data_IF_563683886983
#
_entry.id   IF_563683886983
#
_cell.length_a   1.000
_cell.length_b   1.000
_cell.length_c   1.000
_cell.angle_alpha   90.00
_cell.angle_beta   90.00
_cell.angle_gamma   90.00
#
_symmetry.space_group_name_H-M   'P 1'
#
loop_
_entity.id
_entity.type
_entity.pdbx_description
1 polymer ?
#
# COMPACT_ATOMS: atom_id res chain seq x y z
N UNK A 1 17.19 7.25 -19.84
CA UNK A 1 16.33 7.89 -18.59
C UNK A 1 15.25 8.88 -19.58
N UNK A 2 16.02 9.24 -20.77
CA UNK A 2 14.76 10.53 -21.22
C UNK A 2 13.72 10.29 -22.00
N UNK A 3 13.68 8.88 -22.68
CA UNK A 3 12.08 8.64 -23.36
C UNK A 3 11.07 8.65 -22.47
N UNK A 4 10.67 8.29 -20.55
CA UNK A 4 9.71 7.84 -20.23
C UNK A 4 9.59 9.24 -19.56
N UNK A 5 10.57 10.28 -19.41
CA UNK A 5 10.09 11.62 -18.86
C UNK A 5 9.13 12.34 -19.86
N UNK A 6 9.55 12.42 -20.91
CA UNK A 6 8.76 13.24 -21.84
C UNK A 6 7.24 12.83 -22.47
N UNK A 7 7.02 11.53 -21.95
CA UNK A 7 5.65 11.26 -22.35
C UNK A 7 4.47 10.51 -21.57
N UNK A 8 5.24 10.94 -20.52
CA UNK A 8 4.27 10.17 -19.12
C UNK A 8 4.63 10.90 -18.06
N UNK A 9 3.74 12.34 -17.94
CA UNK A 9 3.28 12.51 -16.59
C UNK A 9 3.45 11.52 -15.17
N UNK A 10 4.24 12.35 -14.40
CA UNK A 10 4.28 11.55 -12.68
C UNK A 10 4.38 9.94 -12.59
N UNK A 11 5.48 9.64 -13.67
CA UNK A 11 6.48 8.98 -13.74
C UNK A 11 6.64 7.72 -12.83
N UNK A 12 7.25 6.78 -12.77
CA UNK A 12 7.12 5.08 -12.11
C UNK A 12 6.40 4.82 -11.15
N UNK A 13 6.16 6.07 -10.11
CA UNK A 13 4.68 5.07 -8.93
C UNK A 13 3.98 5.19 -9.67
N UNK A 14 3.37 5.19 -11.01
CA UNK A 14 2.10 4.98 -11.75
C UNK A 14 2.02 3.82 -12.10
N UNK A 15 3.12 3.32 -12.52
CA UNK A 15 2.74 2.42 -13.55
C UNK A 15 2.70 0.59 -13.19
N UNK A 16 2.00 0.13 -13.04
CA UNK A 16 1.21 -1.01 -12.71
C UNK A 16 2.37 -2.16 -13.52
N UNK A 17 2.25 -2.17 -14.64
CA UNK A 17 2.55 -3.21 -15.73
C UNK A 17 2.74 -2.92 -16.99
N UNK A 18 3.97 -3.25 -17.69
CA UNK A 18 4.03 -3.12 -19.39
C UNK A 18 3.73 -4.50 -20.25
N UNK A 19 2.94 -4.33 -20.99
CA UNK A 19 2.82 -5.90 -21.79
C UNK A 19 3.19 -5.35 -23.54
N UNK A 20 3.70 -6.50 -23.90
CA UNK A 20 3.60 -6.03 -25.52
C UNK A 20 2.57 -6.73 -26.13
N UNK A 21 2.41 -6.03 -26.88
CA UNK A 21 0.74 -6.66 -27.43
C UNK A 21 1.41 -6.28 -29.39
N UNK A 22 1.44 -7.15 -29.89
CA UNK A 22 1.60 -7.21 -31.59
C UNK A 22 2.92 -6.37 -31.80
N UNK A 23 3.23 -5.23 -31.96
CA UNK A 23 4.23 -4.48 -32.50
C UNK A 23 4.41 -2.97 -31.56
N UNK A 24 3.36 -3.13 -30.70
CA UNK A 24 3.64 -1.85 -29.79
C UNK A 24 3.81 -2.66 -28.05
N UNK A 25 4.50 -1.49 -27.38
CA UNK A 25 4.41 -2.09 -26.17
C UNK A 25 3.57 -0.69 -25.02
N UNK A 26 2.43 -1.73 -24.26
CA UNK A 26 1.53 -0.92 -23.57
C UNK A 26 1.85 -1.07 -21.93
N UNK A 27 1.32 0.49 -21.56
CA UNK A 27 1.84 0.80 -20.15
C UNK A 27 0.69 1.18 -19.42
N UNK A 28 0.43 0.51 -18.85
CA UNK A 28 -0.57 0.28 -17.97
C UNK A 28 -0.48 0.90 -16.61
N UNK A 29 -1.10 2.08 -16.34
CA UNK A 29 -0.61 3.10 -14.84
C UNK A 29 -1.94 2.86 -14.26
N UNK A 30 -2.11 3.67 -12.97
CA UNK A 30 -2.67 3.86 -11.96
C UNK A 30 -4.00 4.88 -12.71
N UNK A 31 -5.17 4.06 -12.55
CA UNK A 31 -6.58 5.22 -13.18
C UNK A 31 -7.41 4.49 -14.22
N UNK A 32 -6.53 2.98 -15.16
CA UNK A 32 -7.00 1.98 -15.52
C UNK A 32 -6.45 3.40 -17.47
N UNK A 33 -5.58 4.01 -17.34
CA UNK A 33 -5.14 4.55 -18.14
C UNK A 33 -3.89 3.56 -18.84
N UNK A 34 -3.72 3.44 -20.17
CA UNK A 34 -2.27 2.72 -21.24
C UNK A 34 -2.29 3.64 -22.13
N UNK A 35 -0.83 3.40 -22.24
CA UNK A 35 0.17 4.09 -23.13
C UNK A 35 0.28 2.95 -23.75
N UNK A 36 0.84 3.84 -25.09
CA UNK A 36 0.98 2.89 -26.44
C UNK A 36 2.36 3.24 -27.03
N UNK A 37 3.67 3.10 -26.71
CA UNK A 37 5.19 3.11 -27.45
C UNK A 37 5.59 2.13 -27.91
N UNK A 38 6.43 2.27 -28.93
CA UNK A 38 7.15 1.22 -29.79
C UNK A 38 8.34 1.07 -29.11
N UNK A 39 8.87 1.39 -28.03
CA UNK A 39 9.97 1.36 -27.29
C UNK A 39 10.35 0.07 -26.53
N UNK A 40 10.93 -1.26 -26.76
CA UNK A 40 11.06 -2.36 -27.08
C UNK A 40 10.42 -3.10 -24.83
N UNK A 41 10.44 -3.26 -24.82
CA UNK A 41 10.35 -4.50 -23.49
C UNK A 41 11.67 -4.49 -22.59
N UNK A 42 12.81 -4.28 -23.38
CA UNK A 42 14.15 -4.55 -23.30
C UNK A 42 15.05 -3.46 -22.49
N UNK A 43 14.15 -2.32 -23.50
CA UNK A 43 14.92 -0.97 -22.97
C UNK A 43 14.00 -0.51 -22.00
N UNK A 44 12.44 -0.79 -21.81
CA UNK A 44 11.84 0.06 -20.72
C UNK A 44 12.56 -0.84 -19.14
N UNK A 45 13.17 -2.31 -19.02
CA UNK A 45 13.24 -2.90 -18.24
C UNK A 45 14.45 -2.61 -17.88
N UNK A 46 15.66 -1.92 -18.61
CA UNK A 46 16.54 -1.29 -18.26
C UNK A 46 16.38 -0.15 -17.71
N UNK A 47 15.41 0.63 -17.71
CA UNK A 47 14.86 2.08 -17.51
C UNK A 47 13.98 1.94 -16.05
N UNK A 48 13.28 0.60 -15.85
CA UNK A 48 12.58 -0.01 -15.06
C UNK A 48 12.91 -0.92 -14.14
N UNK A 49 13.81 -0.19 -13.45
CA UNK A 49 15.03 -1.03 -12.56
C UNK A 49 14.59 -1.50 -11.27
N UNK A 50 14.08 -0.86 -10.69
CA UNK A 50 13.68 -0.75 -9.32
C UNK A 50 12.31 -0.89 -8.91
N UNK A 51 11.87 -2.40 -8.74
CA UNK A 51 10.77 -2.62 -7.96
C UNK A 51 9.72 -3.24 -9.20
N UNK A 52 10.15 -3.86 -10.10
CA UNK A 52 9.99 -4.82 -11.53
C UNK A 52 10.44 -5.88 -11.78
N UNK A 53 9.41 -7.19 -11.76
CA UNK A 53 9.69 -8.34 -11.91
C UNK A 53 9.12 -8.52 -13.35
N UNK A 54 10.16 -9.25 -14.72
CA UNK A 54 9.82 -9.55 -15.99
C UNK A 54 9.47 -11.28 -15.43
N UNK A 55 8.19 -11.19 -15.66
CA UNK A 55 7.23 -12.28 -15.11
C UNK A 55 7.26 -13.71 -16.37
N UNK A 56 7.43 -12.62 -18.12
CA UNK A 56 7.62 -13.22 -19.49
C UNK A 56 8.25 -12.53 -20.50
N UNK A 57 8.59 -12.99 -21.14
CA UNK A 57 9.41 -12.06 -22.49
C UNK A 57 8.66 -10.96 -23.03
N UNK A 58 7.60 -10.78 -22.34
CA UNK A 58 6.61 -9.44 -23.24
C UNK A 58 6.16 -8.76 -22.12
N UNK A 59 6.32 -8.89 -21.03
CA UNK A 59 5.59 -8.60 -19.45
C UNK A 59 6.16 -8.20 -18.25
N UNK A 60 6.21 -7.12 -18.35
CA UNK A 60 7.02 -6.13 -16.36
C UNK A 60 5.79 -6.09 -16.07
N UNK A 61 6.02 -6.09 -14.35
CA UNK A 61 5.08 -6.08 -13.22
C UNK A 61 5.83 -5.19 -12.39
N UNK A 62 5.09 -4.31 -11.76
CA UNK A 62 6.04 -3.81 -10.67
C UNK A 62 5.24 -4.40 -9.57
N UNK A 63 6.21 -4.82 -8.90
CA UNK A 63 6.03 -5.52 -7.04
C UNK A 63 5.18 -4.95 -6.14
N UNK A 64 5.12 -3.83 -6.18
CA UNK A 64 3.94 -3.36 -5.34
C UNK A 64 2.23 -3.66 -5.53
N UNK A 65 1.76 -3.89 -7.10
CA UNK A 65 0.83 -4.46 -6.77
C UNK A 65 0.74 -6.07 -7.38
N UNK A 66 1.56 -6.76 -6.68
CA UNK A 66 1.50 -8.31 -7.26
C UNK A 66 0.55 -8.22 -5.47
N UNK A 67 -0.45 -9.17 -5.73
CA UNK A 67 -0.89 -9.18 -4.45
C UNK A 67 -0.92 -10.97 -4.21
N UNK A 68 -0.52 -11.68 -5.17
CA UNK A 68 -0.16 -13.18 -5.29
C UNK A 68 0.38 -13.81 -6.33
N UNK A 69 1.14 -14.83 -5.79
CA UNK A 69 2.07 -15.41 -7.43
C UNK A 69 1.14 -16.96 -7.14
N UNK A 70 0.76 -17.51 -7.34
CA UNK A 70 -0.02 -19.24 -7.78
C UNK A 70 0.47 -19.84 -8.71
N UNK A 71 -1.34 -19.92 -9.92
CA UNK A 71 -0.90 -20.29 -11.28
C UNK A 71 -0.36 -18.89 -12.22
N UNK A 72 -1.07 -17.93 -11.84
CA UNK A 72 -1.02 -16.35 -12.11
C UNK A 72 -0.45 -15.45 -11.52
N UNK A 73 -0.01 -14.36 -11.78
CA UNK A 73 0.79 -13.16 -11.10
C UNK A 73 -0.60 -12.51 -10.74
N UNK A 74 -1.61 -12.80 -9.54
CA UNK A 74 -3.01 -11.85 -9.92
C UNK A 74 -2.13 -10.43 -9.28
N UNK A 75 -3.02 -9.64 -9.27
CA UNK A 75 -2.68 -7.85 -8.86
C UNK A 75 -4.19 -7.46 -8.13
N UNK A 76 -3.46 -6.45 -7.19
CA UNK A 76 -4.37 -6.03 -6.32
C UNK A 76 -5.78 -5.48 -7.03
N UNK A 77 -5.35 -4.88 -8.33
CA UNK A 77 -6.59 -4.75 -8.62
C UNK A 77 -7.75 -5.50 -9.33
N UNK A 78 -7.66 -6.79 -9.14
CA UNK A 78 -8.44 -7.98 -9.41
C UNK A 78 -7.58 -8.83 -10.84
N UNK A 79 -6.47 -8.04 -11.83
CA UNK A 79 -6.06 -8.47 -12.90
C UNK A 79 -5.34 -10.15 -12.63
N UNK A 80 -5.31 -10.66 -13.87
CA UNK A 80 -4.19 -11.84 -13.78
C UNK A 80 -3.44 -12.29 -14.61
N UNK A 81 -2.03 -11.91 -14.49
CA UNK A 81 -0.71 -12.12 -15.40
C UNK A 81 -0.49 -13.45 -15.45
N UNK A 82 -0.46 -13.72 -17.04
CA UNK A 82 0.50 -14.87 -16.94
C UNK A 82 2.09 -14.36 -17.10
N UNK A 83 1.69 -16.03 -16.06
CA UNK A 83 3.89 -15.65 -16.84
C UNK A 83 3.94 -17.12 -17.23
N UNK A 84 5.55 -17.71 -17.38
CA UNK A 84 6.28 -18.58 -17.82
C UNK A 84 6.88 -19.47 -16.58
N UNK A 85 6.02 -21.00 -17.00
CA UNK A 85 6.16 -21.83 -15.67
C UNK A 85 7.38 -22.31 -15.49
N UNK A 86 8.02 -22.93 -16.30
CA UNK A 86 9.61 -22.74 -16.16
C UNK A 86 10.52 -21.70 -15.13
N UNK A 87 10.14 -20.59 -15.33
CA UNK A 87 9.94 -18.86 -14.55
C UNK A 87 9.65 -19.10 -13.37
N UNK A 88 8.59 -19.42 -12.42
CA UNK A 88 7.98 -19.37 -11.43
C UNK A 88 8.45 -19.91 -10.10
N UNK A 89 9.32 -20.55 -10.23
CA UNK A 89 10.52 -20.39 -9.04
C UNK A 89 11.63 -19.14 -8.65
N UNK A 90 11.78 -18.53 -9.73
CA UNK A 90 12.82 -17.76 -10.01
C UNK A 90 11.90 -16.21 -9.60
N UNK A 91 10.73 -15.85 -10.52
CA UNK A 91 9.94 -15.04 -9.87
C UNK A 91 9.48 -15.06 -8.68
N UNK A 92 9.04 -16.24 -7.65
CA UNK A 92 8.52 -15.99 -6.49
C UNK A 92 9.85 -15.57 -5.64
N UNK A 93 11.05 -16.36 -6.20
CA UNK A 93 12.27 -15.85 -5.33
C UNK A 93 12.44 -14.10 -5.52
N UNK A 94 12.40 -13.52 -6.69
CA UNK A 94 12.49 -12.22 -7.18
C UNK A 94 11.79 -11.39 -6.60
N UNK A 95 10.22 -11.72 -6.15
CA UNK A 95 9.40 -11.28 -5.25
C UNK A 95 9.49 -10.88 -4.05
N UNK A 96 9.83 -12.25 -3.48
CA UNK A 96 10.18 -12.17 -2.41
C UNK A 96 11.39 -11.45 -1.60
N UNK A 97 12.41 -11.83 -2.66
CA UNK A 97 13.92 -11.08 -2.63
C UNK A 97 13.44 -9.50 -2.48
N UNK A 98 12.83 -8.57 -3.45
CA UNK A 98 12.41 -7.22 -3.80
C UNK A 98 11.41 -6.43 -2.31
N UNK A 99 10.60 -7.30 -1.71
CA UNK A 99 9.60 -7.40 -0.31
C UNK A 99 10.53 -7.25 0.40
N UNK A 100 11.50 -7.92 0.77
CA UNK A 100 12.67 -8.12 1.71
C UNK A 100 13.79 -7.02 1.82
N UNK A 101 13.94 -6.86 0.85
CA UNK A 101 14.85 -5.71 0.37
C UNK A 101 14.25 -3.90 0.68
N UNK A 102 13.05 -3.84 0.08
CA UNK A 102 12.17 -2.70 1.20
C UNK A 102 12.06 -2.51 2.22
N UNK A 103 11.64 -3.61 2.99
CA UNK A 103 11.61 -3.92 4.22
C UNK A 103 12.70 -3.37 5.28
N UNK A 104 13.70 -4.45 4.78
CA UNK A 104 15.11 -3.76 5.66
C UNK A 104 15.60 -2.20 4.75
N UNK A 105 15.01 -1.73 3.87
CA UNK A 105 15.28 0.13 3.87
C UNK A 105 14.42 0.54 5.60
N UNK A 106 13.20 0.25 5.80
CA UNK A 106 12.99 0.80 6.95
C UNK A 106 13.48 0.89 8.22
N UNK A 107 14.69 -0.19 8.21
CA UNK A 107 15.96 0.64 8.94
C UNK A 107 16.84 1.80 9.28
N UNK A 108 16.16 2.67 9.25
CA UNK A 108 17.36 3.89 8.73
C UNK A 108 17.43 4.72 9.70
N UNK A 109 16.89 4.86 10.85
CA UNK A 109 17.21 4.94 12.20
C UNK A 109 16.48 6.48 11.94
N UNK A 110 15.33 6.49 11.78
CA UNK A 110 14.50 8.12 11.53
C UNK A 110 13.19 8.02 12.01
N UNK A 111 12.73 6.73 12.10
CA UNK A 111 11.50 6.13 12.66
C UNK A 111 11.41 6.68 14.61
N UNK A 112 10.32 7.40 15.34
CA UNK A 112 10.27 7.84 16.21
C UNK A 112 10.58 6.46 17.57
N UNK A 113 11.75 6.70 18.80
CA UNK A 113 12.04 5.42 19.13
C UNK A 113 11.05 5.19 20.21
N UNK A 114 10.36 6.67 20.60
CA UNK A 114 9.35 6.61 21.93
C UNK A 114 8.12 6.90 21.79
N UNK A 115 6.93 7.09 23.01
CA UNK A 115 6.15 7.44 22.57
C UNK A 115 5.86 9.13 22.68
N UNK A 116 6.96 10.00 23.70
CA UNK A 116 7.32 10.88 23.67
C UNK A 116 8.00 11.66 22.06
N UNK A 117 8.50 10.53 21.71
CA UNK A 117 8.93 11.04 20.67
C UNK A 117 8.24 11.33 18.99
N UNK A 118 7.14 10.11 19.22
CA UNK A 118 6.11 10.39 18.14
C UNK A 118 5.04 11.48 18.51
N UNK A 119 4.57 12.08 19.72
CA UNK A 119 3.98 12.96 20.33
C UNK A 119 4.36 14.42 20.23
N UNK A 120 5.60 14.48 19.97
CA UNK A 120 6.79 15.36 19.32
C UNK A 120 6.48 15.80 18.05
N UNK A 121 6.69 14.41 17.20
CA UNK A 121 6.47 14.58 15.73
C UNK A 121 4.78 15.04 15.65
N UNK A 122 4.46 14.97 16.17
CA UNK A 122 2.58 14.75 15.84
C UNK A 122 1.62 15.93 16.43
N UNK A 123 2.54 16.28 17.73
CA UNK A 123 2.07 17.44 17.93
C UNK A 123 1.07 18.47 17.39
N UNK A 124 1.23 18.62 16.27
CA UNK A 124 0.18 19.30 15.57
C UNK A 124 -1.18 19.01 14.94
N UNK A 125 -1.22 17.44 15.72
CA UNK A 125 -2.53 16.78 15.04
C UNK A 125 -3.04 16.55 16.69
N UNK A 126 -2.97 17.01 17.69
CA UNK A 126 -3.16 16.54 19.22
C UNK A 126 -4.71 16.84 19.32
N UNK A 127 -4.97 18.28 18.18
CA UNK A 127 -6.49 19.14 18.49
C UNK A 127 -7.28 19.05 17.32
N UNK A 128 -6.51 18.30 16.43
CA UNK A 128 -7.26 18.13 14.81
C UNK A 128 -8.93 17.96 15.23
N UNK A 129 -9.67 18.06 14.31
CA UNK A 129 -11.12 17.36 14.80
C UNK A 129 -11.55 16.06 14.05
N UNK A 130 -10.61 16.07 12.86
CA UNK A 130 -10.71 14.59 12.37
C UNK A 130 -9.74 13.54 13.58
N UNK A 131 -9.95 12.28 13.47
CA UNK A 131 -8.52 11.09 13.50
C UNK A 131 -7.84 11.23 12.92
N UNK A 132 -6.70 11.01 14.00
CA UNK A 132 -5.36 10.18 12.96
C UNK A 132 -4.26 9.74 13.94
N UNK A 133 -3.60 8.89 12.98
CA UNK A 133 -2.89 7.59 13.56
C UNK A 133 -2.03 7.22 13.19
N UNK A 134 -0.64 7.24 13.19
CA UNK A 134 0.54 6.77 12.97
C UNK A 134 0.66 5.21 13.33
N UNK A 135 0.49 3.83 12.73
CA UNK A 135 0.94 2.38 12.74
C UNK A 135 1.77 2.02 12.38
N UNK A 136 2.50 1.13 13.68
CA UNK A 136 3.61 0.10 12.62
C UNK A 136 2.70 -1.10 12.18
N UNK A 137 3.42 -1.51 11.17
CA UNK A 137 3.16 -2.48 10.36
C UNK A 137 3.98 -4.42 10.44
N UNK A 138 2.98 -4.76 11.47
CA UNK A 138 3.45 -6.83 11.51
C UNK A 138 3.39 -6.94 10.60
N UNK A 139 4.57 -7.80 10.24
CA UNK A 139 4.71 -8.91 9.15
C UNK A 139 5.04 -10.27 9.51
N UNK A 140 4.21 -11.36 8.39
CA UNK A 140 4.49 -12.76 8.66
C UNK A 140 6.03 -13.17 7.91
N UNK A 141 6.25 -14.24 8.26
CA UNK A 141 7.35 -14.66 7.42
C UNK A 141 7.66 -14.29 5.89
N UNK A 142 6.37 -14.88 5.45
CA UNK A 142 5.86 -14.46 3.93
C UNK A 142 6.10 -12.97 3.41
N UNK A 143 5.88 -12.19 4.34
CA UNK A 143 6.01 -10.94 4.31
C UNK A 143 4.66 -9.95 3.88
N UNK A 144 3.82 -10.68 4.64
CA UNK A 144 2.22 -10.36 4.53
C UNK A 144 1.78 -9.67 5.84
N UNK A 145 1.27 -8.42 5.54
CA UNK A 145 0.63 -7.77 6.38
C UNK A 145 -0.18 -8.44 7.55
N UNK A 146 -0.08 -8.80 8.57
CA UNK A 146 -0.58 -9.46 9.41
C UNK A 146 -1.75 -8.75 10.68
N UNK A 147 -1.17 -7.80 11.06
CA UNK A 147 -1.37 -6.90 12.25
C UNK A 147 -0.82 -5.12 12.17
N UNK A 148 -1.04 -4.76 12.71
CA UNK A 148 -0.56 -3.49 13.04
C UNK A 148 -0.09 -2.80 14.91
N UNK A 149 0.56 -1.75 15.25
CA UNK A 149 1.01 -1.69 16.41
C UNK A 149 0.30 -0.06 16.23
N UNK A 150 -0.50 0.67 17.41
CA UNK A 150 -0.43 1.63 17.26
C UNK A 150 0.35 2.85 17.97
N UNK A 151 1.19 3.45 17.10
CA UNK A 151 2.47 4.30 17.38
C UNK A 151 1.90 5.95 18.04
N UNK A 152 0.85 6.50 17.51
CA UNK A 152 0.19 7.91 18.03
C UNK A 152 -0.82 7.52 17.44
N UNK A 153 -1.76 8.41 17.86
CA UNK A 153 -3.35 8.44 18.20
C UNK A 153 -3.48 10.21 18.54
N UNK A 154 -4.48 10.85 18.20
CA UNK A 154 -5.09 12.08 18.87
C UNK A 154 -6.73 12.09 19.46
N UNK A 155 -6.93 12.65 20.00
CA UNK A 155 -8.33 12.77 20.94
C UNK A 155 -9.24 12.56 19.91
N UNK A 156 -9.34 12.55 18.70
CA UNK A 156 -10.53 12.68 18.13
C UNK A 156 -10.52 10.75 17.70
N UNK A 157 -9.32 10.15 17.46
CA UNK A 157 -9.12 8.66 17.22
C UNK A 157 -9.35 8.06 18.36
N UNK A 158 -9.70 8.33 19.64
CA UNK A 158 -9.83 7.53 20.72
C UNK A 158 -11.49 7.74 20.85
N UNK A 159 -12.27 8.73 20.53
CA UNK A 159 -13.50 9.09 20.28
C UNK A 159 -14.14 8.10 19.27
N UNK A 160 -13.29 8.24 18.21
CA UNK A 160 -13.91 7.17 17.14
C UNK A 160 -13.98 5.56 18.42
N UNK A 161 -12.93 5.08 18.23
CA UNK A 161 -12.64 3.66 18.86
C UNK A 161 -12.95 3.68 20.00
N UNK A 162 -13.45 4.37 20.89
CA UNK A 162 -14.07 4.51 22.17
C UNK A 162 -13.46 3.71 23.09
N UNK A 163 -12.32 3.92 22.67
CA UNK A 163 -10.66 3.93 24.10
C UNK A 163 -10.11 4.82 24.28
N UNK A 164 -9.59 4.85 25.66
CA UNK A 164 -8.73 5.72 25.50
C UNK A 164 -7.23 5.90 25.05
N UNK A 165 -6.71 6.69 24.61
CA UNK A 165 -5.27 6.89 24.34
C UNK A 165 -4.19 6.04 25.00
N UNK A 166 -4.35 5.73 25.92
CA UNK A 166 -3.42 4.78 27.00
C UNK A 166 -3.54 3.36 26.86
N UNK A 167 -4.40 3.05 26.24
CA UNK A 167 -4.90 1.60 26.17
C UNK A 167 -4.81 1.11 24.66
N UNK A 168 -4.94 2.12 23.45
CA UNK A 168 -4.84 1.81 22.35
C UNK A 168 -3.11 1.75 21.74
N UNK A 169 -2.56 3.01 22.43
CA UNK A 169 -1.16 3.20 22.02
C UNK A 169 0.07 2.19 22.42
N UNK A 170 0.43 1.48 22.06
CA UNK A 170 1.31 0.40 22.40
C UNK A 170 0.88 -1.01 21.84
N UNK A 171 -0.28 -1.20 21.82
CA UNK A 171 -1.14 -2.64 21.76
C UNK A 171 -1.22 -2.70 20.04
N UNK A 172 -1.34 -3.88 20.05
CA UNK A 172 -1.53 -4.27 18.68
C UNK A 172 -3.40 -4.34 18.40
N UNK A 173 -3.82 -3.93 17.27
CA UNK A 173 -5.17 -4.26 16.74
C UNK A 173 -5.92 -5.35 17.16
N UNK A 174 -4.87 -6.29 16.75
CA UNK A 174 -5.56 -7.76 16.56
C UNK A 174 -5.15 -8.28 18.30
N UNK A 175 -4.88 -7.41 19.31
CA UNK A 175 -4.81 -7.40 21.02
C UNK A 175 -6.19 -7.18 21.55
N UNK A 176 -6.66 -5.75 20.90
CA UNK A 176 -7.45 -5.09 21.17
C UNK A 176 -9.52 -5.24 20.45
N UNK A 177 -8.96 -5.83 19.66
CA UNK A 177 -10.32 -5.98 18.71
C UNK A 177 -9.91 -7.29 17.74
N UNK A 178 -11.47 -8.23 18.05
CA UNK A 178 -11.76 -9.45 17.61
C UNK A 178 -11.64 -9.79 16.22
N UNK A 179 -12.43 -8.80 15.23
CA UNK A 179 -12.45 -8.57 13.72
C UNK A 179 -11.47 -8.19 12.82
N UNK A 180 -10.36 -8.60 12.63
CA UNK A 180 -9.47 -7.75 11.91
C UNK A 180 -10.09 -7.83 10.44
N UNK A 181 -10.63 -6.83 9.58
CA UNK A 181 -10.53 -7.31 8.13
C UNK A 181 -9.40 -7.09 7.57
N UNK A 182 -9.25 -8.11 6.54
CA UNK A 182 -8.23 -8.02 5.46
C UNK A 182 -7.81 -6.62 4.34
N UNK A 183 -9.42 -6.19 4.20
CA UNK A 183 -9.41 -4.96 3.76
C UNK A 183 -8.34 -3.98 4.17
N UNK A 184 -8.62 -3.10 5.72
CA UNK A 184 -7.62 -2.32 6.05
C UNK A 184 -6.48 -3.21 6.38
N UNK A 185 -5.97 -4.44 6.23
CA UNK A 185 -4.50 -4.90 6.08
C UNK A 185 -3.82 -4.20 4.80
N UNK A 186 -4.50 -5.03 3.63
CA UNK A 186 -3.77 -5.02 2.22
C UNK A 186 -3.99 -2.92 1.90
N UNK A 187 -4.43 -2.32 2.26
CA UNK A 187 -4.39 -0.97 1.89
C UNK A 187 -3.13 -0.25 2.89
N UNK A 188 -3.46 -0.52 4.12
CA UNK A 188 -2.21 -0.46 4.70
C UNK A 188 -0.84 -1.25 4.68
N UNK A 189 -0.49 -2.21 4.32
CA UNK A 189 0.57 -2.80 3.37
C UNK A 189 0.99 -2.14 2.73
N UNK A 190 0.04 -1.65 1.38
CA UNK A 190 0.16 -1.19 0.27
C UNK A 190 1.20 0.27 0.54
N UNK A 191 0.26 1.29 1.36
CA UNK A 191 0.97 2.16 1.87
C UNK A 191 1.88 2.29 2.23
N UNK A 192 2.16 1.13 3.27
CA UNK A 192 3.82 1.47 4.09
C UNK A 192 4.96 0.76 2.83
N UNK A 193 4.49 -0.40 2.42
CA UNK A 193 5.71 -1.15 1.97
C UNK A 193 5.85 -0.68 -0.16
N UNK A 194 4.64 0.59 -0.53
CA UNK A 194 5.10 0.92 -1.69
C UNK A 194 4.97 2.34 -2.13
N UNK A 195 4.79 2.67 -0.43
CA UNK A 195 4.45 4.57 -0.78
C UNK A 195 3.00 5.17 -1.21
N UNK A 196 2.21 4.58 -1.34
CA UNK A 196 0.71 5.05 -2.09
C UNK A 196 -0.12 5.78 -0.61
N UNK A 197 -0.46 6.62 -1.34
CA UNK A 197 -2.02 7.36 -0.72
C UNK A 197 -2.90 6.77 -1.33
N UNK A 198 -4.15 6.00 -0.25
CA UNK A 198 -4.79 5.63 -1.07
C UNK A 198 -6.27 5.79 0.00
N UNK A 199 -7.07 6.02 -0.55
CA UNK A 199 -8.63 6.18 -0.22
C UNK A 199 -9.45 5.55 -0.05
N UNK A 200 -9.64 4.44 1.05
CA UNK A 200 -10.86 3.55 1.41
C UNK A 200 -11.69 3.44 2.45
N UNK A 201 -13.49 2.78 1.67
CA UNK A 201 -14.07 3.58 2.38
C UNK A 201 -14.88 1.55 2.69
N UNK A 202 -15.03 1.29 3.53
CA UNK A 202 -15.72 -0.01 4.10
C UNK A 202 -16.29 0.11 5.30
N UNK A 203 -17.39 -0.06 5.68
CA UNK A 203 -18.00 -0.55 7.21
C UNK A 203 -16.97 -1.34 7.62
N UNK A 204 -16.82 -0.97 9.24
CA UNK A 204 -16.05 -1.12 10.19
C UNK A 204 -17.21 -2.05 11.17
N UNK A 205 -16.93 -3.34 11.41
CA UNK A 205 -17.89 -4.08 12.53
C UNK A 205 -17.65 -3.50 14.14
N UNK A 206 -16.35 -3.44 14.39
CA UNK A 206 -16.04 -3.14 15.58
C UNK A 206 -16.68 -1.97 16.78
N UNK A 207 -16.98 -0.54 15.14
CA UNK A 207 -17.56 0.20 15.78
C UNK A 207 -19.23 0.77 15.21
N UNK A 208 -19.28 0.01 14.32
CA UNK A 208 -20.87 -0.18 13.62
C UNK A 208 -21.17 0.79 12.76
N UNK A 209 -20.09 1.39 12.22
CA UNK A 209 -20.87 2.02 10.89
C UNK A 209 -19.41 1.93 9.94
N UNK A 210 -19.95 3.04 8.90
CA UNK A 210 -18.74 3.14 7.33
C UNK A 210 -18.02 3.78 7.73
N UNK A 211 -16.59 3.19 7.57
CA UNK A 211 -15.43 4.47 7.76
C UNK A 211 -14.94 4.51 5.96
N UNK A 212 -14.71 6.09 5.86
CA UNK A 212 -13.20 6.50 5.13
C UNK A 212 -12.35 6.41 5.80
N UNK A 213 -11.54 5.98 4.95
CA UNK A 213 -10.04 6.59 5.67
C UNK A 213 -9.05 6.36 4.15
N UNK A 214 -8.51 7.40 4.69
CA UNK A 214 -7.21 8.01 3.91
C UNK A 214 -5.97 7.49 4.50
N UNK A 215 -5.06 6.42 3.85
CA UNK A 215 -3.92 5.97 4.27
C UNK A 215 -2.66 6.40 3.59
N UNK A 216 -1.52 6.73 3.94
CA UNK A 216 -0.27 7.40 3.19
C UNK A 216 0.48 7.04 4.06
N UNK A 217 2.17 6.66 3.47
CA UNK A 217 2.94 6.17 4.35
C UNK A 217 3.72 7.90 5.29
N UNK A 218 4.39 7.38 6.36
CA UNK A 218 5.01 8.32 7.41
C UNK A 218 6.43 7.82 7.39
N UNK A 219 6.92 6.59 8.22
CA UNK A 219 8.14 6.57 8.85
C UNK A 219 8.56 4.53 7.89
N UNK A 220 9.68 5.16 8.04
CA UNK A 220 9.82 3.26 7.46
C UNK A 220 9.25 2.05 7.94
N UNK A 221 8.37 1.41 7.34
CA UNK A 221 7.52 0.38 8.18
C UNK A 221 6.11 0.65 9.02
N UNK A 222 5.95 2.04 8.27
CA UNK A 222 5.09 2.40 9.34
C UNK A 222 3.90 3.22 8.08
N UNK A 223 2.55 3.30 8.26
CA UNK A 223 1.19 4.17 7.89
C UNK A 223 0.30 4.75 8.78
N UNK A 224 0.53 6.13 8.10
CA UNK A 224 -0.48 7.09 8.65
C UNK A 224 -1.96 7.21 8.39
N UNK A 225 -2.76 7.24 9.21
CA UNK A 225 -4.16 6.99 8.92
C UNK A 225 -5.16 8.23 8.68
N UNK A 226 -6.10 8.80 8.13
CA UNK A 226 -6.35 9.79 8.69
C UNK A 226 -8.53 9.12 8.12
N UNK A 227 -9.13 9.21 9.82
CA UNK A 227 -10.48 8.74 9.72
C UNK A 227 -11.11 10.46 9.27
N UNK A 228 -11.90 11.12 8.10
CA UNK A 228 -12.62 12.30 8.40
C UNK A 228 -13.51 12.41 8.94
N UNK A 229 -14.36 13.31 9.91
CA UNK A 229 -15.49 13.42 11.42
C UNK A 229 -16.59 13.43 10.13
N UNK A 230 -16.65 12.45 9.07
CA UNK A 230 -18.00 12.61 8.04
C UNK A 230 -18.60 11.26 7.95
N UNK A 231 -19.36 10.70 9.10
CA UNK A 231 -20.08 10.27 9.33
C UNK A 231 -21.34 9.54 8.01
N UNK A 232 -20.47 8.79 7.00
CA UNK A 232 -21.09 8.39 5.83
C UNK A 232 -22.89 8.38 6.13
N UNK A 233 -23.91 8.91 6.02
CA UNK A 233 -24.87 8.36 6.10
C UNK A 233 -25.15 7.30 4.68
N UNK A 234 -25.92 5.97 4.74
CA UNK A 234 -26.39 4.82 3.93
C UNK A 234 -26.56 5.53 2.33
N UNK A 235 -26.85 6.62 2.51
CA UNK A 235 -27.16 7.48 0.93
C UNK A 235 -26.56 8.17 0.35
N UNK A 236 -24.94 8.08 0.74
CA UNK A 236 -23.56 8.63 0.08
C UNK A 236 -22.78 7.74 -0.23
N UNK A 237 -23.08 6.53 0.32
CA UNK A 237 -22.15 5.58 -0.12
C UNK A 237 -22.54 5.13 -1.74
N UNK A 238 -23.28 5.45 -1.80
CA UNK A 238 -23.77 4.76 -3.71
C UNK A 238 -23.21 5.63 -4.82
N UNK A 239 -23.53 6.97 -4.51
CA UNK A 239 -23.12 8.06 -5.33
C UNK A 239 -21.81 8.40 -6.15
N UNK A 240 -21.18 7.47 -5.90
CA UNK A 240 -19.83 7.84 -6.03
C UNK A 240 -18.60 6.55 -6.81
N UNK A 241 -19.45 6.09 -7.59
CA UNK A 241 -19.14 5.00 -8.87
C UNK A 241 -19.03 5.43 -10.07
#
# INVERSE_FOLDING_TARGET
>A
MFILHSRIPGFTPGILHVLVNGRNTEIHVLGDKVYETRVSISELAEQLTEGFIRIHRGCLVAVRVIHDITDRVYLNNGEALEFTERRKKEIIQQFHRLQKDMIRSFSDGKTPASREAYNSCYRSFDHMPFAFTDIEMIFDEKKHAVDWIFCYGNEALARIEKMPLDELIGSSFGSLFSNMDVKWLNGYERATLYGETLELTDYSPEIDTYLKVICFPTFPGHCGFILPDTPLTNKQAWCSL
#
